data_IF_691820800278
#
_entry.id   IF_691820800278
#
_cell.length_a   1.000
_cell.length_b   1.000
_cell.length_c   1.000
_cell.angle_alpha   90.00
_cell.angle_beta   90.00
_cell.angle_gamma   90.00
#
_symmetry.space_group_name_H-M   'P 1'
#
loop_
_entity.id
_entity.type
_entity.pdbx_description
1 polymer ?
#
# COMPACT_ATOMS: atom_id res chain seq x y z
N UNK A 1 9.71 3.91 -0.68
CA UNK A 1 9.31 3.09 -1.59
C UNK A 1 7.58 3.96 -2.05
N UNK A 2 6.76 3.25 -1.23
CA UNK A 2 5.40 3.85 -1.34
C UNK A 2 5.00 4.97 -1.78
N UNK A 3 5.21 5.57 -1.06
CA UNK A 3 5.21 7.00 -1.35
C UNK A 3 5.88 7.90 -2.33
N UNK A 4 7.22 7.66 -2.61
CA UNK A 4 7.95 8.23 -3.88
C UNK A 4 7.71 7.54 -5.05
N UNK A 5 6.85 6.53 -5.02
CA UNK A 5 6.13 5.98 -6.42
C UNK A 5 5.25 6.26 -6.69
N UNK A 6 4.22 7.01 -5.56
CA UNK A 6 2.73 7.94 -5.94
C UNK A 6 2.95 9.28 -6.33
N UNK A 7 4.33 9.95 -5.54
CA UNK A 7 4.41 11.18 -5.96
C UNK A 7 5.24 11.51 -7.77
N UNK A 8 6.16 10.10 -7.74
CA UNK A 8 6.85 9.80 -9.01
C UNK A 8 5.57 9.61 -10.21
N UNK A 9 4.05 8.91 -10.17
CA UNK A 9 3.16 9.45 -10.52
C UNK A 9 2.22 10.78 -10.62
N UNK A 10 2.90 12.01 -10.10
CA UNK A 10 2.22 12.77 -10.47
C UNK A 10 1.49 13.29 -9.36
N UNK A 11 0.94 12.34 -8.34
CA UNK A 11 0.16 12.49 -7.33
C UNK A 11 0.24 13.74 -6.27
N UNK A 12 -0.56 14.15 -5.78
CA UNK A 12 -0.55 15.07 -5.21
C UNK A 12 0.01 14.73 -3.47
N UNK A 13 1.10 15.90 -2.99
CA UNK A 13 1.45 15.21 -1.57
C UNK A 13 0.49 14.72 -0.61
N UNK A 14 -0.25 15.61 -0.29
CA UNK A 14 -1.12 15.01 0.75
C UNK A 14 -1.76 14.50 0.00
N UNK A 15 -2.36 13.31 -0.87
CA UNK A 15 -3.59 12.37 -1.50
C UNK A 15 -2.46 11.13 -1.31
N UNK A 16 -1.23 11.36 -1.57
CA UNK A 16 0.11 10.25 -1.50
C UNK A 16 0.03 10.01 -0.09
N UNK A 17 0.32 11.30 0.75
CA UNK A 17 0.55 10.74 2.06
C UNK A 17 -0.67 9.88 2.68
N UNK A 18 -2.07 10.75 2.17
CA UNK A 18 -3.10 9.72 2.58
C UNK A 18 -3.30 8.55 2.15
N UNK A 19 -3.00 7.96 0.92
CA UNK A 19 -3.37 6.96 0.19
C UNK A 19 -1.87 6.26 0.44
N UNK A 20 -1.19 6.52 0.61
CA UNK A 20 0.45 6.01 1.48
C UNK A 20 0.11 5.22 2.68
N UNK A 21 -0.41 6.05 3.67
CA UNK A 21 -0.16 5.52 5.30
C UNK A 21 -1.71 4.63 5.27
N UNK A 22 -2.54 4.82 4.55
CA UNK A 22 -3.83 4.03 4.46
C UNK A 22 -3.44 2.32 3.90
N UNK A 23 -2.58 2.38 2.72
CA UNK A 23 -2.01 1.54 2.52
C UNK A 23 -1.38 -0.12 3.13
N UNK A 24 -0.28 1.12 4.03
CA UNK A 24 0.87 0.64 4.58
C UNK A 24 -0.13 0.23 6.08
N UNK A 25 -1.01 0.58 6.19
CA UNK A 25 -1.76 0.43 7.64
C UNK A 25 -2.76 -1.30 7.16
N UNK A 26 -3.51 -1.11 5.89
CA UNK A 26 -4.36 -2.17 5.53
C UNK A 26 -3.21 -3.56 5.56
N UNK A 27 -1.85 -2.97 4.87
CA UNK A 27 -1.33 -4.75 4.24
C UNK A 27 -1.15 -5.06 5.82
N UNK A 28 -0.52 -4.05 6.87
CA UNK A 28 -0.10 -4.60 7.90
C UNK A 28 -1.14 -5.42 9.05
N UNK A 29 -2.45 -4.95 8.92
CA UNK A 29 -3.62 -5.30 9.27
C UNK A 29 -4.14 -6.91 9.06
N UNK A 30 -3.86 -7.19 7.49
CA UNK A 30 -4.23 -8.19 6.71
C UNK A 30 -2.39 -9.46 7.26
N UNK A 31 -1.78 -8.59 7.01
CA UNK A 31 -0.38 -9.72 7.34
C UNK A 31 -0.21 -10.22 9.10
N UNK A 32 -1.00 -8.85 9.63
CA UNK A 32 -0.92 -9.11 11.00
C UNK A 32 -2.08 -10.81 11.64
N UNK A 33 -2.89 -10.86 11.01
CA UNK A 33 -3.88 -11.31 11.38
C UNK A 33 -3.16 -13.21 11.04
N UNK A 34 -1.82 -13.00 10.08
CA UNK A 34 -0.78 -14.19 10.22
C UNK A 34 -0.06 -14.37 11.39
N UNK A 35 0.34 -13.61 11.73
CA UNK A 35 1.34 -13.45 12.80
C UNK A 35 1.98 -12.40 13.61
N UNK A 36 2.78 -12.49 13.95
CA UNK A 36 3.62 -11.39 14.44
C UNK A 36 5.15 -11.32 13.84
N UNK A 37 5.91 -10.44 13.93
CA UNK A 37 7.12 -10.14 13.21
C UNK A 37 7.73 -10.16 11.95
N UNK A 38 6.16 -9.32 11.18
CA UNK A 38 6.30 -8.47 10.01
C UNK A 38 7.88 -7.87 9.76
N UNK A 39 8.61 -7.85 8.70
CA UNK A 39 9.84 -7.10 8.11
C UNK A 39 8.82 -5.98 7.35
N UNK A 40 9.55 -5.14 6.71
CA UNK A 40 8.93 -4.20 6.03
C UNK A 40 9.01 -4.69 4.06
N UNK A 41 9.55 -5.46 3.97
CA UNK A 41 9.35 -6.08 2.92
C UNK A 41 8.12 -7.17 2.81
N UNK A 42 7.72 -7.32 3.88
CA UNK A 42 6.48 -8.63 3.52
C UNK A 42 5.11 -7.80 3.23
N UNK A 43 4.78 -6.46 3.59
CA UNK A 43 4.16 -5.43 2.96
C UNK A 43 4.11 -5.60 1.68
N UNK A 44 4.85 -5.71 0.86
CA UNK A 44 4.96 -5.01 -0.66
C UNK A 44 4.25 -5.70 -1.82
N UNK A 45 3.87 -7.25 -0.96
CA UNK A 45 2.92 -8.14 -1.65
C UNK A 45 1.59 -7.77 -1.50
N UNK A 46 0.80 -7.61 -0.19
CA UNK A 46 0.10 -7.20 0.19
C UNK A 46 -0.50 -5.61 -0.35
N UNK A 47 0.16 -4.59 -0.05
CA UNK A 47 0.07 -3.25 -0.83
C UNK A 47 -0.13 -3.29 -2.60
N UNK A 48 0.33 -4.48 -2.90
CA UNK A 48 0.24 -4.37 -4.42
C UNK A 48 -1.54 -5.32 -5.09
N UNK A 49 -1.97 -5.86 -3.85
CA UNK A 49 -3.01 -6.77 -4.04
C UNK A 49 -4.15 -5.51 -3.73
N UNK A 50 -4.04 -4.48 -2.34
CA UNK A 50 -5.33 -3.44 -2.35
C UNK A 50 -4.87 -2.59 -3.42
N UNK A 51 -3.73 -2.35 -4.06
CA UNK A 51 -4.09 -1.07 -5.24
C UNK A 51 -4.37 -2.07 -6.14
N UNK A 52 -4.78 -3.02 -6.92
CA UNK A 52 -5.34 -4.28 -7.30
C UNK A 52 -6.47 -4.04 -7.19
N UNK A 53 -7.17 -4.08 -5.85
CA UNK A 53 -8.39 -4.64 -5.62
C UNK A 53 -9.59 -3.29 -5.43
N UNK A 54 -8.76 -2.07 -5.40
CA UNK A 54 -9.43 -1.05 -5.36
C UNK A 54 -8.98 0.04 -6.79
N UNK A 55 -8.15 -0.35 -7.24
CA UNK A 55 -8.01 0.24 -8.83
C UNK A 55 -8.53 -1.30 -9.74
N UNK A 56 -9.46 -0.95 -10.36
CA UNK A 56 -9.99 -1.99 -10.98
C UNK A 56 -9.71 -1.50 -12.04
N UNK A 57 -8.28 -2.42 -13.12
CA UNK A 57 -7.73 -2.28 -13.90
C UNK A 57 -8.89 -2.32 -15.04
N UNK A 58 -9.58 -1.58 -15.55
CA UNK A 58 -10.52 -2.20 -17.02
C UNK A 58 -9.53 -2.93 -17.85
N UNK A 59 -9.65 -4.06 -17.70
CA UNK A 59 -9.14 -4.79 -18.75
C UNK A 59 -9.86 -4.42 -20.45
#
# INVERSE_FOLDING_TARGET
>A
GVFGALLAQDMSAWDAACLGVWLHACAGERLGDQGRGLAAHDLIPSIRQLLEEHSACQA
#
